data_IF_244183158278
#
_entry.id   IF_244183158278
#
_cell.length_a   1.000
_cell.length_b   1.000
_cell.length_c   1.000
_cell.angle_alpha   90.00
_cell.angle_beta   90.00
_cell.angle_gamma   90.00
#
_symmetry.space_group_name_H-M   'P 1'
#
loop_
_entity.id
_entity.type
_entity.pdbx_description
1 polymer ?
#
# COMPACT_ATOMS: atom_id res chain seq x y z
N UNK A 1 32.03 -70.43 -42.60
CA UNK A 1 32.86 -71.40 -41.78
C UNK A 1 33.80 -70.94 -40.91
N UNK A 2 32.81 -71.17 -39.66
CA UNK A 2 33.41 -70.96 -37.78
C UNK A 2 34.09 -70.52 -37.82
N UNK A 3 34.01 -69.40 -36.82
CA UNK A 3 33.95 -69.14 -35.41
C UNK A 3 35.68 -69.18 -34.87
N UNK A 4 35.35 -67.90 -33.99
CA UNK A 4 35.78 -68.10 -32.36
C UNK A 4 35.86 -67.12 -31.45
N UNK A 5 34.33 -67.02 -30.43
CA UNK A 5 35.11 -65.74 -29.67
C UNK A 5 36.18 -65.88 -28.28
N UNK A 6 36.77 -64.53 -27.75
CA UNK A 6 37.67 -64.89 -27.34
C UNK A 6 37.50 -63.41 -26.20
N UNK A 7 37.09 -63.34 -25.02
CA UNK A 7 37.19 -62.35 -23.73
C UNK A 7 38.24 -61.34 -23.99
N UNK A 8 38.29 -60.47 -23.17
CA UNK A 8 39.01 -60.14 -21.50
C UNK A 8 39.40 -58.45 -21.82
N UNK A 9 38.17 -57.93 -20.41
CA UNK A 9 38.14 -56.82 -19.71
C UNK A 9 38.59 -55.58 -19.83
N UNK A 10 37.49 -54.92 -18.96
CA UNK A 10 37.46 -53.10 -18.74
C UNK A 10 38.79 -52.87 -17.71
N UNK A 11 39.40 -51.68 -17.84
CA UNK A 11 39.16 -50.61 -16.82
C UNK A 11 38.30 -49.36 -16.87
N UNK A 12 38.02 -48.88 -16.19
CA UNK A 12 37.79 -48.59 -14.77
C UNK A 12 38.58 -47.01 -14.63
N UNK A 13 37.67 -46.27 -14.69
CA UNK A 13 37.37 -45.21 -14.07
C UNK A 13 36.33 -44.23 -13.80
N UNK A 14 35.44 -44.57 -13.00
CA UNK A 14 33.61 -43.99 -12.75
C UNK A 14 34.57 -43.11 -11.96
N UNK A 15 34.25 -41.67 -12.31
CA UNK A 15 34.40 -40.24 -11.87
C UNK A 15 33.48 -40.25 -10.93
N UNK A 16 34.23 -40.29 -9.65
CA UNK A 16 33.19 -39.70 -8.53
C UNK A 16 33.62 -38.49 -8.75
N UNK A 17 32.01 -38.05 -9.36
CA UNK A 17 31.49 -37.29 -9.07
C UNK A 17 30.88 -36.95 -7.40
N UNK A 18 31.72 -35.94 -6.83
CA UNK A 18 31.29 -35.88 -5.38
C UNK A 18 29.53 -36.00 -5.19
N UNK A 19 29.21 -36.53 -4.33
CA UNK A 19 28.00 -36.76 -3.79
C UNK A 19 27.03 -35.21 -3.44
N UNK A 20 28.16 -34.72 -2.65
CA UNK A 20 28.53 -32.60 -2.34
C UNK A 20 28.02 -32.26 -3.73
N UNK A 21 29.21 -32.27 -4.67
CA UNK A 21 28.39 -31.83 -5.89
C UNK A 21 27.19 -31.60 -6.49
N UNK A 22 26.39 -32.91 -6.24
CA UNK A 22 25.04 -33.05 -7.09
C UNK A 22 24.21 -32.28 -5.73
N UNK A 23 24.36 -32.75 -4.77
CA UNK A 23 23.75 -31.81 -3.91
C UNK A 23 23.79 -30.70 -3.79
N UNK A 24 24.99 -30.01 -4.02
CA UNK A 24 25.32 -28.36 -4.17
C UNK A 24 24.21 -27.77 -5.69
N UNK A 25 24.79 -29.09 -6.62
CA UNK A 25 23.57 -28.55 -7.85
C UNK A 25 21.84 -28.41 -7.70
N UNK A 26 21.44 -29.43 -6.87
CA UNK A 26 20.53 -29.51 -6.50
C UNK A 26 19.67 -28.46 -5.52
N UNK A 27 20.79 -28.13 -4.47
CA UNK A 27 20.08 -26.84 -4.02
C UNK A 27 20.61 -25.21 -4.32
N UNK A 28 21.01 -25.70 -5.77
CA UNK A 28 21.14 -24.20 -6.45
C UNK A 28 19.92 -24.55 -7.30
N UNK A 29 19.46 -25.62 -7.31
CA UNK A 29 18.10 -25.78 -8.87
C UNK A 29 17.16 -25.48 -8.06
N UNK A 30 16.87 -26.00 -6.19
CA UNK A 30 15.91 -25.57 -5.38
C UNK A 30 16.03 -24.28 -4.91
N UNK A 31 17.52 -23.67 -4.89
CA UNK A 31 17.14 -22.00 -4.50
C UNK A 31 16.48 -21.39 -5.49
N UNK A 32 17.39 -22.06 -6.97
CA UNK A 32 16.18 -20.85 -8.07
C UNK A 32 14.45 -21.10 -7.64
N UNK A 33 14.25 -22.35 -7.69
CA UNK A 33 12.98 -22.32 -7.89
C UNK A 33 12.10 -21.77 -6.64
N UNK A 34 12.86 -21.75 -5.49
CA UNK A 34 12.36 -21.12 -3.99
C UNK A 34 12.73 -19.86 -3.37
N UNK A 35 13.95 -19.48 -4.30
CA UNK A 35 13.36 -18.02 -4.64
C UNK A 35 11.87 -17.96 -4.99
N UNK A 36 11.10 -17.32 -4.19
CA UNK A 36 9.78 -16.35 -4.53
C UNK A 36 9.98 -15.29 -5.81
N UNK A 37 9.72 -15.50 -6.55
CA UNK A 37 9.77 -14.79 -7.34
C UNK A 37 9.07 -13.44 -6.49
N UNK A 38 9.96 -12.43 -6.36
CA UNK A 38 9.80 -11.13 -5.45
C UNK A 38 8.75 -10.46 -6.63
N UNK A 39 7.01 -10.57 -5.95
CA UNK A 39 6.31 -10.48 -7.05
C UNK A 39 6.68 -9.65 -8.25
N UNK A 40 6.92 -9.97 -9.35
CA UNK A 40 7.79 -9.14 -10.91
C UNK A 40 6.81 -8.00 -10.72
N UNK A 41 7.28 -7.10 -10.11
CA UNK A 41 6.41 -5.62 -9.91
C UNK A 41 6.38 -5.23 -11.57
N UNK A 42 5.07 -5.02 -11.48
CA UNK A 42 4.38 -4.73 -12.82
C UNK A 42 5.59 -3.30 -13.34
N UNK A 43 6.37 -3.42 -14.40
CA UNK A 43 7.01 -2.13 -14.49
C UNK A 43 6.10 -1.03 -14.45
N UNK A 44 5.86 0.23 -13.75
CA UNK A 44 5.09 0.96 -13.84
C UNK A 44 4.42 1.64 -15.63
N UNK A 45 3.45 0.90 -15.89
CA UNK A 45 3.06 1.13 -16.96
C UNK A 45 2.76 2.58 -16.97
N UNK A 46 3.50 3.86 -17.83
CA UNK A 46 3.16 4.86 -17.77
C UNK A 46 1.62 5.31 -17.04
N UNK A 47 1.73 5.84 -16.05
CA UNK A 47 0.59 5.59 -14.99
C UNK A 47 -0.50 6.62 -15.53
N UNK A 48 -1.44 6.28 -15.79
CA UNK A 48 -2.15 6.87 -17.00
C UNK A 48 -3.65 7.05 -16.06
N UNK A 49 -3.84 8.60 -15.40
CA UNK A 49 -4.87 8.86 -14.64
C UNK A 49 -5.80 8.29 -15.48
N UNK A 50 -5.87 8.28 -16.89
CA UNK A 50 -7.89 8.33 -17.75
C UNK A 50 -7.74 6.89 -17.42
N UNK A 51 -7.19 6.31 -17.15
CA UNK A 51 -7.02 4.20 -17.62
C UNK A 51 -7.97 4.15 -16.16
N UNK A 52 -9.54 4.09 -16.21
CA UNK A 52 -10.31 3.93 -15.41
C UNK A 52 -10.14 2.23 -14.73
N UNK A 53 -9.86 1.42 -15.39
CA UNK A 53 -9.55 -0.36 -15.37
C UNK A 53 -7.86 -0.56 -14.59
N UNK A 54 -7.35 0.46 -15.20
CA UNK A 54 -6.22 0.38 -14.31
C UNK A 54 -5.56 0.88 -13.05
N UNK A 55 -6.67 1.88 -12.86
CA UNK A 55 -6.90 2.72 -11.44
C UNK A 55 -7.65 2.11 -10.72
N UNK A 56 -8.74 1.51 -11.15
CA UNK A 56 -9.24 0.28 -10.03
C UNK A 56 -8.56 -0.83 -9.52
N UNK A 57 -8.16 -1.01 -10.45
CA UNK A 57 -7.16 -2.13 -9.90
C UNK A 57 -6.45 -2.21 -8.88
N UNK A 58 -5.79 -0.57 -9.12
CA UNK A 58 -4.74 -0.18 -8.36
C UNK A 58 -5.50 -0.12 -6.67
N UNK A 59 -6.44 0.38 -7.10
CA UNK A 59 -7.82 0.78 -5.64
C UNK A 59 -7.98 -0.43 -4.73
N UNK A 60 -8.09 -1.49 -6.04
CA UNK A 60 -8.25 -2.88 -5.25
C UNK A 60 -6.86 -3.75 -4.65
N UNK A 61 -5.82 -3.96 -5.71
CA UNK A 61 -5.18 -3.99 -4.84
C UNK A 61 -4.31 -3.96 -3.56
N UNK A 62 -4.07 -1.74 -3.23
CA UNK A 62 -4.11 -1.31 -2.19
C UNK A 62 -4.42 -1.85 -0.97
N UNK A 63 -5.96 -2.34 -1.06
CA UNK A 63 -6.73 -2.85 0.31
C UNK A 63 -6.33 -4.75 0.82
N UNK A 64 -5.81 -4.65 -0.28
CA UNK A 64 -5.30 -6.41 -0.23
C UNK A 64 -3.75 -6.56 0.20
N UNK A 65 -3.00 -5.64 -0.44
CA UNK A 65 -1.40 -5.98 -0.78
C UNK A 65 -1.17 -4.79 0.84
N UNK A 66 -1.25 -5.29 1.67
CA UNK A 66 -0.42 -4.61 2.94
C UNK A 66 1.11 -5.01 3.26
N UNK A 67 1.45 -6.26 2.16
CA UNK A 67 2.86 -5.96 2.23
C UNK A 67 3.42 -4.63 1.17
N UNK A 68 2.87 -4.27 0.42
CA UNK A 68 3.03 -3.46 -0.56
C UNK A 68 2.92 -2.05 0.13
N UNK A 69 1.57 -1.99 0.86
CA UNK A 69 1.37 -0.85 2.03
C UNK A 69 2.73 -0.48 2.47
N UNK A 70 3.19 -1.42 3.48
CA UNK A 70 4.48 -1.75 4.83
C UNK A 70 5.76 -1.21 3.82
N UNK A 71 6.19 -1.68 2.69
CA UNK A 71 6.75 -1.94 1.90
C UNK A 71 8.20 -0.69 2.43
N UNK A 72 7.65 0.73 1.94
CA UNK A 72 8.49 1.80 2.36
C UNK A 72 9.03 1.80 3.70
N UNK A 73 8.32 1.01 4.79
CA UNK A 73 8.47 0.75 6.14
C UNK A 73 9.88 -0.38 6.26
N UNK A 74 9.67 -1.11 5.52
CA UNK A 74 10.36 -2.44 5.70
C UNK A 74 12.01 -1.87 6.29
N UNK A 75 12.01 -2.77 6.88
CA UNK A 75 13.15 -2.56 8.00
C UNK A 75 13.85 -1.35 9.14
N UNK A 76 12.53 -0.42 9.41
CA UNK A 76 12.05 0.91 10.24
C UNK A 76 10.85 0.31 11.25
N UNK A 77 10.56 -0.53 11.08
CA UNK A 77 8.69 -1.07 11.98
C UNK A 77 9.80 -1.38 13.07
N UNK A 78 11.02 -2.05 13.48
CA UNK A 78 11.49 -2.72 14.93
C UNK A 78 11.08 -1.38 16.01
N UNK A 79 10.69 -1.77 17.14
CA UNK A 79 10.31 -0.90 18.33
C UNK A 79 11.91 -0.14 18.40
N UNK A 80 13.09 -0.80 18.39
CA UNK A 80 14.71 -0.15 19.29
C UNK A 80 14.81 0.76 18.10
N UNK A 81 14.78 0.47 16.72
CA UNK A 81 15.10 1.16 15.95
C UNK A 81 14.66 2.63 15.51
N UNK A 82 13.40 3.08 16.31
CA UNK A 82 12.83 4.21 16.24
C UNK A 82 14.09 5.61 15.93
N UNK A 83 13.30 6.18 14.53
CA UNK A 83 13.96 7.58 14.64
C UNK A 83 13.36 8.64 15.74
N UNK A 84 14.50 8.91 16.02
CA UNK A 84 14.61 10.08 17.44
C UNK A 84 13.63 10.95 17.18
N UNK A 85 12.82 11.37 18.07
CA UNK A 85 12.09 11.98 18.05
C UNK A 85 12.00 14.00 17.69
N UNK A 86 13.30 13.93 18.08
CA UNK A 86 13.83 15.16 18.06
C UNK A 86 14.76 15.20 16.35
N UNK A 87 14.40 13.80 15.26
CA UNK A 87 15.27 13.96 14.25
C UNK A 87 14.96 14.75 13.40
N UNK A 88 16.04 15.90 12.77
CA UNK A 88 15.74 16.46 11.92
C UNK A 88 14.84 15.99 10.51
N UNK A 89 15.31 14.62 10.26
CA UNK A 89 14.37 14.04 9.10
C UNK A 89 13.22 14.01 9.35
N UNK A 90 12.67 14.21 10.82
CA UNK A 90 10.85 13.97 10.55
C UNK A 90 10.41 15.27 9.69
N UNK A 91 9.31 14.59 9.31
CA UNK A 91 8.38 15.82 8.24
C UNK A 91 7.55 16.71 8.85
N UNK A 92 7.76 17.83 8.40
CA UNK A 92 7.14 19.47 9.00
C UNK A 92 6.24 19.50 8.21
N UNK A 93 4.90 18.80 8.98
CA UNK A 93 3.25 19.29 8.45
C UNK A 93 3.25 20.58 7.64
N UNK A 94 3.66 21.63 8.31
CA UNK A 94 3.57 23.18 8.46
C UNK A 94 4.57 23.45 6.59
N UNK A 95 5.57 22.73 6.66
CA UNK A 95 6.28 23.01 5.33
C UNK A 95 6.12 22.54 4.03
N UNK A 96 5.51 21.01 4.41
CA UNK A 96 4.66 20.37 3.58
C UNK A 96 4.17 20.73 2.90
N UNK A 97 3.44 20.07 1.43
CA UNK A 97 2.24 20.64 0.45
C UNK A 97 2.24 19.87 -0.50
N UNK A 98 0.57 20.37 -1.11
CA UNK A 98 0.69 19.54 -2.37
C UNK A 98 0.95 19.80 -3.73
N UNK A 99 1.99 19.16 -4.06
CA UNK A 99 2.44 19.75 -5.22
C UNK A 99 2.05 19.46 -6.71
N UNK A 100 0.81 18.50 -6.71
CA UNK A 100 -0.08 18.60 -7.93
C UNK A 100 -1.11 18.28 -8.07
N UNK A 101 -2.34 18.95 -8.84
CA UNK A 101 -3.53 18.16 -8.58
C UNK A 101 -3.59 17.79 -10.08
N UNK A 102 -4.78 16.38 -10.10
CA UNK A 102 -4.80 15.76 -11.50
C UNK A 102 -6.55 15.57 -11.09
N UNK A 103 -7.08 16.14 -11.71
CA UNK A 103 -8.77 16.45 -11.19
C UNK A 103 -9.59 15.80 -12.66
N UNK A 104 -10.34 14.69 -12.93
CA UNK A 104 -11.16 14.27 -13.82
C UNK A 104 -12.48 14.53 -13.35
N UNK A 105 -13.19 14.36 -14.53
CA UNK A 105 -14.82 14.60 -14.28
C UNK A 105 -15.07 13.62 -13.52
N UNK A 106 -16.43 13.74 -12.83
CA UNK A 106 -16.94 12.74 -12.26
C UNK A 106 -17.29 11.64 -12.64
N UNK A 107 -17.61 10.20 -12.14
CA UNK A 107 -16.92 9.50 -12.61
C UNK A 107 -15.44 8.52 -13.04
N UNK A 108 -14.83 9.28 -13.09
CA UNK A 108 -13.42 8.93 -13.14
C UNK A 108 -12.42 9.01 -11.92
N UNK A 109 -11.24 8.41 -11.99
CA UNK A 109 -10.43 9.12 -11.12
C UNK A 109 -9.73 9.82 -10.97
N UNK A 110 -9.47 10.39 -9.93
CA UNK A 110 -8.99 11.89 -9.69
C UNK A 110 -7.42 11.89 -8.58
N UNK A 111 -6.88 12.46 -8.42
CA UNK A 111 -5.66 12.33 -8.10
C UNK A 111 -4.75 13.65 -7.35
N UNK A 112 -4.50 13.44 -6.37
CA UNK A 112 -3.23 14.45 -6.34
C UNK A 112 -1.63 14.26 -5.32
N UNK A 113 -0.82 14.99 -5.30
CA UNK A 113 0.19 14.25 -4.21
C UNK A 113 0.48 15.11 -3.52
N UNK A 114 0.86 14.49 -2.28
CA UNK A 114 1.47 15.61 -1.30
C UNK A 114 3.40 15.33 -1.06
N UNK A 115 3.70 16.45 -1.04
CA UNK A 115 4.99 16.69 -0.88
C UNK A 115 5.75 16.81 0.48
N UNK A 116 6.58 15.88 1.09
CA UNK A 116 6.96 15.58 2.73
C UNK A 116 7.82 16.46 2.48
N UNK A 117 8.27 17.64 3.49
CA UNK A 117 9.44 18.23 3.83
C UNK A 117 10.19 18.08 4.83
N UNK A 118 11.33 17.85 5.15
CA UNK A 118 11.78 17.94 6.47
C UNK A 118 11.95 19.04 7.33
N UNK A 119 12.03 18.70 8.82
CA UNK A 119 12.13 19.87 9.85
C UNK A 119 13.30 21.07 9.21
N UNK A 120 14.12 20.81 8.35
CA UNK A 120 15.21 21.39 7.37
C UNK A 120 14.40 22.69 6.61
N UNK A 121 13.31 21.92 6.14
CA UNK A 121 12.93 22.45 5.10
C UNK A 121 13.21 21.90 3.63
N UNK A 122 13.77 20.80 3.79
CA UNK A 122 14.41 20.07 2.40
C UNK A 122 13.51 19.03 2.25
N UNK A 123 12.95 18.83 0.76
CA UNK A 123 11.82 17.73 0.49
C UNK A 123 12.68 16.46 0.79
N UNK A 124 11.89 15.59 1.25
CA UNK A 124 12.26 14.01 1.62
C UNK A 124 12.28 13.46 0.42
N UNK A 125 13.46 12.29 1.10
CA UNK A 125 13.81 11.60 -0.38
C UNK A 125 13.70 9.92 -0.03
N UNK A 126 12.81 9.84 1.06
CA UNK A 126 12.48 8.61 1.55
C UNK A 126 10.93 8.58 2.42
N UNK A 127 10.58 7.36 1.80
CA UNK A 127 8.88 7.33 2.75
C UNK A 127 8.72 7.48 4.35
N UNK A 128 7.88 6.45 4.89
CA UNK A 128 7.18 6.12 6.06
C UNK A 128 6.66 7.57 6.70
N UNK A 129 5.46 8.45 6.01
CA UNK A 129 4.92 9.55 6.87
C UNK A 129 3.46 8.89 6.37
N UNK A 130 2.71 9.38 7.25
CA UNK A 130 1.44 8.71 7.46
C UNK A 130 0.46 9.86 7.57
N UNK A 131 -0.05 10.21 6.29
CA UNK A 131 -0.73 11.26 5.91
C UNK A 131 -2.32 11.04 5.95
N UNK A 132 -3.03 11.40 6.88
CA UNK A 132 -4.69 11.35 6.67
C UNK A 132 -5.22 11.99 5.50
N UNK A 133 -5.62 11.73 4.95
CA UNK A 133 -6.47 12.49 3.72
C UNK A 133 -8.26 12.04 4.04
N UNK A 134 -9.11 13.29 4.22
CA UNK A 134 -10.40 12.78 4.59
C UNK A 134 -11.13 14.01 3.70
N UNK A 135 -12.20 13.87 2.70
CA UNK A 135 -12.84 14.42 2.13
C UNK A 135 -14.24 14.24 2.27
N UNK A 136 -14.75 15.61 3.63
CA UNK A 136 -16.13 15.74 4.57
C UNK A 136 -16.92 16.29 3.45
N UNK A 137 -16.44 17.69 3.04
CA UNK A 137 -17.53 18.90 2.49
C UNK A 137 -17.62 18.93 1.40
N UNK A 138 -19.19 18.33 1.17
CA UNK A 138 -19.25 18.32 -0.55
C UNK A 138 -20.84 17.44 -0.81
N UNK A 139 -20.70 17.52 -2.33
CA UNK A 139 -21.89 16.55 -2.28
C UNK A 139 -21.88 15.23 -1.77
N UNK A 140 -20.49 14.95 -1.41
CA UNK A 140 -20.40 13.37 -0.90
C UNK A 140 -19.60 13.09 -0.34
N UNK A 141 -18.97 12.43 1.45
CA UNK A 141 -17.84 12.42 1.89
C UNK A 141 -17.10 10.95 1.53
N UNK A 142 -16.09 10.94 1.03
CA UNK A 142 -14.84 10.23 0.70
C UNK A 142 -13.98 10.08 1.42
N UNK A 143 -13.20 8.75 1.27
CA UNK A 143 -12.24 8.46 1.79
C UNK A 143 -10.62 7.88 0.66
N UNK A 144 -10.29 8.51 0.28
CA UNK A 144 -9.18 8.44 -0.26
C UNK A 144 -8.34 7.34 -0.24
N UNK A 145 -8.04 6.74 -1.34
CA UNK A 145 -6.44 5.64 -0.72
C UNK A 145 -5.16 6.57 -1.04
N UNK A 146 -3.99 6.53 0.21
CA UNK A 146 -2.55 7.22 -0.51
C UNK A 146 -1.84 5.84 -0.50
N UNK A 147 -1.13 5.99 -1.42
CA UNK A 147 0.32 5.37 -1.83
C UNK A 147 1.58 6.56 -2.00
N UNK A 148 2.22 5.74 -0.89
CA UNK A 148 3.89 6.20 -0.51
C UNK A 148 4.37 5.65 -1.62
N UNK A 149 5.17 6.54 -2.14
CA UNK A 149 6.54 6.42 -3.16
C UNK A 149 7.73 6.30 -2.56
N UNK A 150 8.06 5.94 -1.47
CA UNK A 150 9.32 5.34 -0.71
C UNK A 150 10.63 6.65 -1.35
N UNK A 151 9.93 8.01 -1.23
CA UNK A 151 10.97 9.16 -1.80
C UNK A 151 10.75 11.24 -1.40
N UNK A 152 9.41 10.74 -0.64
CA UNK A 152 8.87 11.66 -0.06
C UNK A 152 8.02 12.52 -0.89
N UNK A 153 7.32 11.72 -1.61
CA UNK A 153 6.41 11.91 -2.69
C UNK A 153 5.00 10.92 -2.06
N UNK A 154 3.74 11.37 -1.82
CA UNK A 154 2.41 10.57 -1.45
C UNK A 154 1.57 11.10 -2.71
N UNK A 155 0.84 9.80 -3.31
CA UNK A 155 -0.07 9.98 -3.95
C UNK A 155 -1.61 9.33 -3.20
N UNK A 156 -2.23 10.54 -3.28
CA UNK A 156 -3.99 10.73 -3.20
C UNK A 156 -4.49 10.18 -4.22
N UNK A 157 -5.14 8.96 -4.55
CA UNK A 157 -6.25 8.85 -5.47
C UNK A 157 -7.70 8.33 -4.90
N UNK A 158 -8.51 8.93 -5.63
CA UNK A 158 -10.09 8.75 -5.10
C UNK A 158 -10.40 8.89 -6.67
N UNK A 159 -11.73 7.69 -6.35
CA UNK A 159 -13.16 8.08 -7.41
C UNK A 159 -13.63 9.16 -7.28
N UNK A 160 -14.68 9.76 -7.49
CA UNK A 160 -15.51 11.06 -6.98
C UNK A 160 -17.04 10.22 -8.01
N UNK A 161 -17.76 10.25 -7.56
CA UNK A 161 -18.99 10.16 -8.29
C UNK A 161 -20.49 11.05 -8.64
N UNK A 162 -20.01 12.14 -7.71
CA UNK A 162 -21.00 13.06 -7.38
C UNK A 162 -20.06 14.57 -8.24
N UNK A 163 -20.37 15.18 -9.42
CA UNK A 163 -19.97 16.47 -9.62
C UNK A 163 -20.08 17.64 -8.58
N UNK A 164 -19.06 18.56 -8.24
CA UNK A 164 -19.45 19.56 -7.38
C UNK A 164 -18.32 19.96 -6.50
N UNK A 165 -18.11 20.82 -5.53
CA UNK A 165 -17.09 21.35 -5.08
C UNK A 165 -16.90 20.95 -3.66
N UNK A 166 -15.73 20.13 -3.61
CA UNK A 166 -15.58 19.57 -2.05
C UNK A 166 -14.19 20.07 -1.58
N UNK A 167 -14.30 19.92 -0.46
CA UNK A 167 -13.44 20.34 0.76
C UNK A 167 -12.18 19.00 1.06
N UNK A 168 -10.91 18.84 1.59
CA UNK A 168 -10.19 18.11 2.01
C UNK A 168 -9.34 18.22 3.01
N UNK A 169 -9.60 17.55 4.19
CA UNK A 169 -8.87 17.82 5.19
C UNK A 169 -7.88 17.02 4.82
N UNK A 170 -6.07 17.19 4.98
CA UNK A 170 -5.08 16.41 5.15
C UNK A 170 -4.21 17.00 6.54
N UNK A 171 -3.74 16.02 7.12
CA UNK A 171 -2.71 15.52 8.44
C UNK A 171 -2.12 14.85 8.33
N UNK A 172 -0.79 14.89 9.24
CA UNK A 172 0.34 14.32 9.00
C UNK A 172 -0.04 13.93 11.11
N UNK A 173 -0.22 11.99 10.65
CA UNK A 173 -0.29 11.43 12.11
C UNK A 173 1.14 10.70 12.22
N UNK A 174 2.15 10.20 11.71
CA UNK A 174 2.86 10.08 12.06
C UNK A 174 4.33 10.40 10.77
N UNK A 175 5.69 9.66 11.18
CA UNK A 175 6.78 10.32 10.13
C UNK A 175 7.74 8.89 10.70
N UNK A 176 8.49 9.02 9.05
CA UNK A 176 9.29 7.88 9.51
C UNK A 176 9.28 6.18 9.90
N UNK A 177 8.00 6.08 9.94
CA UNK A 177 7.40 5.12 9.76
C UNK A 177 7.00 4.95 11.35
N UNK A 178 7.27 5.81 12.05
CA UNK A 178 7.14 5.98 14.14
C UNK A 178 5.35 5.33 14.29
N UNK A 179 4.07 5.40 13.13
CA UNK A 179 3.14 4.70 13.11
C UNK A 179 2.73 3.38 12.95
N UNK A 180 3.92 2.70 11.90
CA UNK A 180 3.77 1.25 11.90
C UNK A 180 4.82 0.78 12.55
N UNK A 181 5.03 -0.26 13.99
CA UNK A 181 6.14 -0.27 14.80
C UNK A 181 5.37 -1.69 15.27
N UNK A 182 6.64 -2.91 15.02
CA UNK A 182 6.43 -4.12 15.83
C UNK A 182 5.88 -3.98 17.39
N UNK A 183 5.63 -4.65 18.07
CA UNK A 183 5.41 -4.52 19.34
C UNK A 183 6.72 -4.89 20.12
N UNK A 184 7.47 -4.28 20.76
CA UNK A 184 8.66 -4.32 21.63
C UNK A 184 8.71 -6.20 21.86
N UNK A 185 10.13 -6.38 22.12
CA UNK A 185 10.50 -8.07 22.68
C UNK A 185 9.48 -8.21 24.21
N UNK A 186 9.00 -9.00 24.28
CA UNK A 186 8.56 -9.73 25.15
C UNK A 186 7.29 -8.44 25.41
N UNK A 187 6.50 -7.81 24.55
CA UNK A 187 5.69 -7.02 24.90
C UNK A 187 4.40 -7.84 25.54
N UNK A 188 3.75 -9.19 25.42
CA UNK A 188 2.77 -9.85 25.65
C UNK A 188 3.10 -10.75 27.44
N UNK A 189 4.41 -10.59 27.68
CA UNK A 189 5.25 -10.96 28.70
C UNK A 189 4.65 -10.41 29.96
N UNK A 190 5.25 -8.87 29.49
CA UNK A 190 5.32 -8.10 30.37
C UNK A 190 4.14 -6.88 30.56
N UNK A 191 3.24 -6.78 29.52
CA UNK A 191 1.53 -6.55 29.43
C UNK A 191 0.61 -7.18 30.64
N UNK A 192 -0.22 -6.52 30.35
CA UNK A 192 -1.31 -7.38 30.74
C UNK A 192 -2.64 -7.88 29.99
N UNK A 193 -3.79 -9.11 30.40
CA UNK A 193 -4.19 -9.05 28.93
C UNK A 193 -4.87 -8.37 28.75
N UNK A 194 -5.16 -7.33 29.23
CA UNK A 194 -5.75 -6.24 28.61
C UNK A 194 -4.69 -5.22 27.42
N UNK A 195 -3.90 -5.52 27.18
CA UNK A 195 -2.42 -4.51 26.74
C UNK A 195 -2.12 -3.60 27.41
N UNK A 196 -2.46 -3.10 28.67
CA UNK A 196 -2.13 -2.43 29.66
C UNK A 196 -0.71 -2.91 30.27
N UNK A 197 0.21 -1.88 30.77
CA UNK A 197 1.44 -2.08 31.01
C UNK A 197 1.23 -2.16 32.84
N UNK A 198 1.98 -3.42 33.25
CA UNK A 198 2.36 -3.35 35.27
C UNK A 198 3.20 -2.50 35.44
N UNK A 199 4.36 -2.08 34.82
CA UNK A 199 5.33 -1.24 34.89
C UNK A 199 5.23 0.09 34.11
N UNK A 200 5.02 1.08 34.36
CA UNK A 200 4.33 2.59 33.29
C UNK A 200 6.36 2.86 33.61
N UNK A 201 6.22 2.89 34.54
CA UNK A 201 7.87 3.60 34.90
C UNK A 201 8.95 3.01 34.52
N UNK A 202 9.14 1.81 33.66
CA UNK A 202 10.30 1.16 33.29
C UNK A 202 10.57 0.86 31.76
N UNK A 203 9.66 2.45 31.61
CA UNK A 203 10.25 2.92 30.46
C UNK A 203 10.27 1.70 29.38
N UNK A 204 9.11 0.84 28.92
CA UNK A 204 9.26 -0.76 28.08
C UNK A 204 9.38 -0.36 26.80
N UNK A 205 8.38 0.94 26.60
CA UNK A 205 8.09 2.18 25.40
C UNK A 205 8.77 3.11 24.99
N UNK A 206 9.83 3.73 25.60
CA UNK A 206 10.69 4.61 25.62
C UNK A 206 9.86 5.74 25.66
N UNK A 207 10.32 7.02 25.13
CA UNK A 207 9.77 8.12 25.01
C UNK A 207 8.65 8.25 23.60
N UNK A 208 7.58 7.79 23.76
CA UNK A 208 6.69 7.97 22.98
C UNK A 208 5.48 8.83 22.78
N UNK A 209 5.67 9.78 23.54
CA UNK A 209 4.84 11.07 23.44
C UNK A 209 4.32 11.53 22.28
N UNK A 210 5.45 12.05 21.46
CA UNK A 210 5.63 12.68 19.92
C UNK A 210 5.55 12.19 19.14
N UNK A 211 4.97 10.99 18.76
CA UNK A 211 5.04 9.75 17.74
C UNK A 211 3.66 10.07 16.86
N UNK A 212 2.93 10.59 17.58
CA UNK A 212 1.91 10.72 17.01
C UNK A 212 1.23 12.56 17.07
N UNK A 213 1.73 13.04 15.51
CA UNK A 213 1.43 14.49 15.19
C UNK A 213 0.57 15.39 15.15
N UNK A 214 -0.88 14.71 14.62
CA UNK A 214 -1.71 15.27 14.15
C UNK A 214 -1.87 16.59 13.98
N UNK A 215 -1.10 17.41 12.47
CA UNK A 215 -0.92 18.48 12.13
C UNK A 215 -1.22 18.78 11.15
N UNK A 216 -1.92 19.86 10.59
CA UNK A 216 -2.20 20.22 9.35
C UNK A 216 -1.37 20.20 8.12
N UNK A 217 -1.75 19.99 7.09
CA UNK A 217 -0.51 20.26 5.79
C UNK A 217 -0.49 21.69 5.69
N UNK A 218 0.49 22.23 5.39
CA UNK A 218 0.80 23.43 4.84
C UNK A 218 0.12 24.47 6.10
N UNK A 219 -0.55 24.53 7.05
CA UNK A 219 -0.93 25.12 8.22
C UNK A 219 -2.24 25.52 7.81
N UNK A 220 -3.10 24.57 6.25
CA UNK A 220 -4.26 24.30 6.19
C UNK A 220 -5.50 23.73 6.63
N UNK A 221 -6.20 23.74 7.55
CA UNK A 221 -7.30 22.97 7.92
C UNK A 221 -8.33 22.38 6.32
N UNK A 222 -7.92 22.97 4.89
CA UNK A 222 -8.66 22.68 4.32
C UNK A 222 -8.51 23.21 3.07
N UNK A 223 -8.26 21.87 1.94
CA UNK A 223 -8.00 22.34 0.49
C UNK A 223 -9.48 22.25 -0.46
N UNK A 224 -9.66 23.19 -0.93
CA UNK A 224 -10.83 23.50 -1.82
C UNK A 224 -11.01 22.50 -3.24
N UNK A 225 -11.60 21.85 -3.87
CA UNK A 225 -11.00 21.83 -5.18
C UNK A 225 -12.60 21.39 -6.14
N UNK A 226 -12.61 21.57 -7.46
CA UNK A 226 -14.03 21.02 -7.98
C UNK A 226 -13.58 19.74 -8.83
N UNK A 227 -14.93 19.16 -8.64
CA UNK A 227 -14.51 18.16 -9.91
C UNK A 227 -16.16 18.45 -11.17
N UNK A 228 -15.77 18.47 -12.30
CA UNK A 228 -17.15 18.52 -13.12
C UNK A 228 -18.04 17.37 -13.31
N UNK A 229 -18.92 17.83 -14.29
CA UNK A 229 -20.08 17.00 -14.28
C UNK A 229 -19.17 16.37 -15.54
N UNK A 230 -19.50 15.02 -15.57
CA UNK A 230 -19.00 13.79 -16.99
C UNK A 230 -19.75 14.25 -17.94
N UNK A 231 -19.34 14.63 -18.92
CA UNK A 231 -19.83 14.51 -20.24
C UNK A 231 -19.53 13.39 -21.06
N UNK A 232 -20.77 12.56 -21.09
CA UNK A 232 -20.97 11.40 -22.00
C UNK A 232 -20.59 10.22 -21.01
N UNK A 233 -20.52 9.06 -21.84
CA UNK A 233 -20.22 7.47 -21.21
C UNK A 233 -18.61 7.45 -21.23
N UNK A 234 -18.34 6.67 -19.88
CA UNK A 234 -16.91 6.85 -19.82
C UNK A 234 -16.87 6.67 -18.34
N UNK A 235 -15.55 6.22 -17.43
CA UNK A 235 -15.19 5.71 -16.40
C UNK A 235 -15.83 4.89 -15.62
N UNK A 236 -16.54 5.00 -14.61
CA UNK A 236 -17.63 4.27 -13.66
C UNK A 236 -18.58 3.56 -14.19
N UNK A 237 -19.51 5.06 -14.95
CA UNK A 237 -20.65 4.27 -15.41
C UNK A 237 -20.24 3.53 -16.81
N UNK A 238 -18.84 3.10 -17.68
CA UNK A 238 -19.21 2.78 -18.66
C UNK A 238 -18.28 1.08 -17.90
N UNK A 239 -17.99 1.08 -16.79
CA UNK A 239 -17.17 -0.30 -16.35
C UNK A 239 -18.03 -1.01 -15.38
N UNK A 240 -18.91 -0.37 -14.20
CA UNK A 240 -19.00 -0.97 -13.12
C UNK A 240 -20.60 0.14 -12.98
N UNK A 241 -21.59 -0.58 -14.00
CA UNK A 241 -22.93 0.41 -13.85
C UNK A 241 -23.66 -0.52 -12.50
N UNK A 242 -23.39 -1.67 -12.16
CA UNK A 242 -24.21 -3.22 -11.38
C UNK A 242 -22.96 -3.65 -10.72
N UNK A 243 -23.68 -4.63 -9.96
CA UNK A 243 -22.96 -5.23 -9.17
C UNK A 243 -22.12 -6.06 -10.32
N UNK A 244 -22.64 -7.20 -11.35
CA UNK A 244 -21.92 -8.29 -11.80
C UNK A 244 -20.76 -7.74 -12.62
N UNK A 245 -21.17 -6.27 -13.39
CA UNK A 245 -19.58 -5.63 -14.09
C UNK A 245 -18.86 -4.99 -13.03
N UNK A 246 -19.18 -4.51 -12.21
CA UNK A 246 -17.89 -4.17 -10.99
C UNK A 246 -17.69 -5.42 -10.43
N UNK A 247 -17.90 -6.61 -10.39
CA UNK A 247 -17.55 -7.86 -9.72
C UNK A 247 -16.55 -7.97 -10.70
N UNK A 248 -16.63 -8.10 -12.37
CA UNK A 248 -16.36 -8.85 -13.46
C UNK A 248 -14.86 -7.78 -13.60
N UNK A 249 -15.20 -6.83 -13.46
CA UNK A 249 -13.54 -5.50 -13.68
C UNK A 249 -12.48 -5.80 -12.59
N UNK A 250 -13.14 -6.06 -11.38
CA UNK A 250 -12.58 -6.65 -9.90
C UNK A 250 -11.59 -7.95 -10.66
N UNK A 251 -12.43 -8.82 -11.37
CA UNK A 251 -11.80 -10.24 -11.25
C UNK A 251 -10.55 -9.94 -12.21
N UNK A 252 -10.17 -8.98 -13.16
CA UNK A 252 -9.56 -8.65 -14.24
C UNK A 252 -8.40 -7.87 -13.74
N UNK A 253 -8.70 -7.94 -12.49
CA UNK A 253 -7.28 -7.45 -11.52
C UNK A 253 -6.52 -8.44 -11.27
N UNK A 254 -6.74 -9.78 -11.46
CA UNK A 254 -6.04 -10.85 -10.81
C UNK A 254 -5.77 -11.46 -9.42
N UNK A 255 -6.72 -10.50 -8.65
CA UNK A 255 -6.62 -10.81 -7.27
C UNK A 255 -7.38 -12.18 -6.95
N UNK A 256 -6.59 -12.70 -5.99
CA UNK A 256 -6.79 -14.28 -5.44
C UNK A 256 -8.10 -14.00 -4.16
N UNK A 257 -8.04 -13.17 -3.86
CA UNK A 257 -8.61 -13.14 -2.67
C UNK A 257 -10.49 -13.14 -2.64
N UNK A 258 -10.81 -13.84 -1.63
CA UNK A 258 -12.06 -13.52 -1.71
C UNK A 258 -12.51 -12.20 -0.47
N UNK A 259 -12.82 -11.01 -1.42
CA UNK A 259 -13.55 -9.90 -0.45
C UNK A 259 -14.33 -10.15 -0.05
N UNK A 260 -14.21 -9.99 1.33
CA UNK A 260 -15.85 -9.90 2.59
C UNK A 260 -16.30 -8.38 2.01
N UNK A 261 -17.08 -8.21 1.89
CA UNK A 261 -17.88 -6.97 1.54
C UNK A 261 -16.94 -5.90 0.94
N UNK A 262 -17.16 -5.15 -0.08
CA UNK A 262 -16.39 -4.07 -1.10
C UNK A 262 -15.94 -2.74 -0.51
N UNK A 263 -16.97 -2.55 0.82
CA UNK A 263 -16.54 -1.79 2.22
C UNK A 263 -16.18 -0.34 2.21
N UNK A 264 -16.10 -0.24 0.70
CA UNK A 264 -15.82 1.06 -0.36
C UNK A 264 -16.74 1.53 -1.16
N UNK A 265 -17.00 2.96 -1.09
CA UNK A 265 -18.46 4.03 -1.36
C UNK A 265 -18.21 5.13 -1.19
N UNK A 266 -19.56 5.91 -0.90
CA UNK A 266 -19.17 7.47 -0.40
C UNK A 266 -20.66 7.62 0.82
N UNK A 267 -20.49 8.42 1.91
CA UNK A 267 -21.39 9.02 2.29
C UNK A 267 -22.08 10.06 1.54
N UNK A 268 -23.83 9.57 0.85
CA UNK A 268 -24.41 11.01 0.12
C UNK A 268 -25.75 10.79 1.14
N UNK A 269 -25.66 12.71 1.23
CA UNK A 269 -26.73 13.06 2.54
C UNK A 269 -26.92 11.69 3.39
N UNK A 270 -25.81 11.48 4.46
CA UNK A 270 -25.86 10.92 5.17
C UNK A 270 -26.10 8.96 5.39
N UNK A 271 -26.41 8.35 4.30
CA UNK A 271 -26.20 7.65 3.25
C UNK A 271 -25.12 7.10 2.63
N UNK A 272 -25.15 5.80 3.25
CA UNK A 272 -23.79 4.97 2.38
C UNK A 272 -23.93 4.37 1.54
N UNK A 273 -23.39 4.55 0.18
CA UNK A 273 -23.45 4.30 -1.10
C UNK A 273 -22.42 3.24 -1.29
N UNK A 274 -21.98 2.42 -1.59
CA UNK A 274 -21.45 1.54 -1.66
C UNK A 274 -20.87 1.00 -3.10
N UNK A 275 -19.82 1.83 -3.68
CA UNK A 275 -19.03 1.78 -5.18
C UNK A 275 -19.45 0.18 -6.22
N UNK A 276 -19.77 -0.29 -5.27
CA UNK A 276 -20.48 -2.09 -5.60
C UNK A 276 -21.57 -2.61 -4.49
N UNK A 277 -22.55 -2.69 -5.03
CA UNK A 277 -23.66 -3.13 -4.27
C UNK A 277 -23.91 -4.61 -3.83
N UNK A 278 -23.53 -5.07 -2.70
CA UNK A 278 -23.86 -6.76 -3.16
C UNK A 278 -25.06 -7.12 -2.47
N UNK A 279 -25.29 -8.44 -3.12
CA UNK A 279 -26.65 -9.07 -2.33
C UNK A 279 -26.48 -9.17 -1.17
N UNK A 280 -27.47 -8.58 -0.27
CA UNK A 280 -28.04 -9.03 0.85
C UNK A 280 -28.12 -10.28 1.04
N UNK A 281 -27.61 -11.37 0.97
CA UNK A 281 -27.76 -13.38 1.51
C UNK A 281 -26.77 -13.09 2.59
N UNK A 282 -26.51 -12.56 3.56
CA UNK A 282 -26.76 -13.40 4.30
C UNK A 282 -27.58 -14.64 5.17
N UNK A 283 -27.13 -15.48 4.69
CA UNK A 283 -28.31 -16.77 4.88
C UNK A 283 -27.49 -17.57 5.75
#
# INVERSE_FOLDING_TARGET
MVVAEGDIRCPGHLGRVSAVLVLIVILHVFASYWVCPSALRPRPSRDNIRDFRMQWCRLQRWRLDWEAILSPCAGSMRWDMRAAVRSQARTNAHKSFVSKWELQPAGHFSRFWIQSVDMNGRRKSSGGDTWRVYIRQGPASLAPVVFDHDNGLYEVLVLVLEPGTYTTGITLDYTLCNGLRDPPDKFFINGTNQGLYVDYDNHILGDNFDDFINEPLGRKTAYKFTIPPQSGQGGYSAHCQDKESCRRLTNTCGLSCRLLWDGHGRWVNNTWRPYSTGRDRIR
#
